data_IF_418651471489
#
_entry.id   IF_418651471489
#
_cell.length_a   1.000
_cell.length_b   1.000
_cell.length_c   1.000
_cell.angle_alpha   90.00
_cell.angle_beta   90.00
_cell.angle_gamma   90.00
#
_symmetry.space_group_name_H-M   'P 1'
#
loop_
_entity.id
_entity.type
_entity.pdbx_description
1 polymer ?
#
# COMPACT_ATOMS: atom_id res chain seq x y z
N UNK A 1 5.47 -48.10 -24.79
CA UNK A 1 4.49 -46.81 -25.18
C UNK A 1 4.61 -45.66 -24.07
N UNK A 2 4.72 -44.38 -25.03
CA UNK A 2 4.61 -43.09 -24.08
C UNK A 2 3.59 -42.88 -24.99
N UNK A 3 2.27 -43.03 -25.25
CA UNK A 3 1.29 -41.32 -25.54
C UNK A 3 0.35 -41.07 -23.89
N UNK A 4 0.93 -40.04 -23.23
CA UNK A 4 0.12 -39.35 -22.38
C UNK A 4 0.68 -37.56 -23.00
N UNK A 5 0.64 -37.10 -23.84
CA UNK A 5 0.92 -35.66 -24.20
C UNK A 5 0.70 -34.72 -23.38
N UNK A 6 1.45 -34.24 -22.47
CA UNK A 6 1.52 -33.10 -21.75
C UNK A 6 1.26 -31.84 -22.24
N UNK A 7 -0.09 -31.64 -22.98
CA UNK A 7 -0.68 -30.58 -23.67
C UNK A 7 -1.01 -29.52 -22.42
N UNK A 8 0.03 -28.56 -21.51
CA UNK A 8 -0.09 -27.16 -21.01
C UNK A 8 -0.85 -26.53 -21.20
N UNK A 9 -2.34 -26.50 -20.74
CA UNK A 9 -2.99 -25.24 -21.31
C UNK A 9 -2.28 -23.79 -20.63
N UNK A 10 -2.01 -22.67 -21.35
CA UNK A 10 -1.31 -21.59 -21.32
C UNK A 10 -2.33 -21.07 -20.51
N UNK A 11 -2.87 -20.48 -19.37
CA UNK A 11 -3.94 -19.75 -19.09
C UNK A 11 -3.17 -18.05 -19.82
N UNK A 12 -3.73 -17.18 -20.19
CA UNK A 12 -3.38 -15.68 -20.26
C UNK A 12 -2.87 -15.09 -19.29
N UNK A 13 -1.91 -15.44 -18.33
CA UNK A 13 -1.60 -14.29 -17.12
C UNK A 13 -0.42 -13.35 -17.61
N UNK A 14 -0.14 -13.17 -18.25
CA UNK A 14 1.25 -12.48 -19.14
C UNK A 14 0.33 -11.35 -19.96
N UNK A 15 -0.80 -11.77 -20.65
CA UNK A 15 -1.49 -11.38 -21.05
C UNK A 15 -2.45 -9.85 -20.09
N UNK A 16 -2.65 -10.27 -19.16
CA UNK A 16 -3.19 -9.72 -18.13
C UNK A 16 -2.55 -8.30 -17.50
N UNK A 17 -0.65 -9.14 -17.20
CA UNK A 17 -0.02 -8.76 -16.83
C UNK A 17 -0.11 -7.15 -17.56
N UNK A 18 0.45 -6.90 -18.73
CA UNK A 18 0.78 -6.50 -19.66
C UNK A 18 -0.38 -5.20 -19.89
N UNK A 19 -1.59 -6.04 -19.65
CA UNK A 19 -2.25 -4.67 -19.43
C UNK A 19 -2.91 -3.51 -18.83
N UNK A 20 -2.46 -4.50 -17.58
CA UNK A 20 -2.34 -3.48 -15.93
C UNK A 20 -0.99 -2.65 -16.35
N UNK A 21 0.01 -2.86 -17.08
CA UNK A 21 1.24 -2.45 -17.03
C UNK A 21 0.89 -1.28 -18.00
N UNK A 22 0.52 -1.54 -19.34
CA UNK A 22 -0.12 -0.35 -20.15
C UNK A 22 -1.46 0.61 -19.56
N UNK A 23 -1.71 0.31 -18.50
CA UNK A 23 -2.84 1.41 -17.68
C UNK A 23 -2.22 1.91 -16.78
N UNK A 24 -1.00 1.32 -15.99
CA UNK A 24 -0.21 2.00 -15.34
C UNK A 24 0.56 3.30 -15.92
N UNK A 25 1.21 3.23 -17.42
CA UNK A 25 1.81 3.60 -17.86
C UNK A 25 1.33 4.94 -18.55
N UNK A 26 -0.15 4.72 -18.67
CA UNK A 26 -0.85 6.65 -19.05
C UNK A 26 -0.57 7.72 -17.63
N UNK A 27 -0.04 8.68 -18.59
CA UNK A 27 0.01 9.73 -18.15
C UNK A 27 -1.03 10.18 -17.14
N UNK A 28 -1.01 10.20 -16.01
CA UNK A 28 -1.56 10.91 -14.41
C UNK A 28 -2.16 11.71 -14.27
N UNK A 29 -3.00 12.65 -14.52
CA UNK A 29 -3.20 13.90 -14.34
C UNK A 29 -2.73 13.87 -12.61
N UNK A 30 -1.74 15.29 -12.52
CA UNK A 30 -1.71 15.36 -10.80
C UNK A 30 -2.84 15.86 -10.19
N UNK A 31 -3.25 14.80 -8.97
CA UNK A 31 -4.55 14.80 -8.31
C UNK A 31 -4.17 16.55 -7.27
N UNK A 32 -5.04 17.01 -7.31
CA UNK A 32 -5.17 18.05 -6.33
C UNK A 32 -5.29 17.68 -4.81
N UNK A 33 -4.43 18.23 -4.05
CA UNK A 33 -4.31 17.45 -2.75
C UNK A 33 -5.26 18.52 -1.79
N UNK A 34 -6.27 18.04 -1.24
CA UNK A 34 -7.11 19.05 -0.29
C UNK A 34 -6.87 18.58 1.28
N UNK A 35 -6.16 19.76 1.85
CA UNK A 35 -5.56 19.05 3.47
C UNK A 35 -7.24 19.54 3.79
N UNK A 36 -6.76 18.55 5.23
CA UNK A 36 -7.82 18.51 6.39
C UNK A 36 -7.93 20.02 6.90
N UNK A 37 -8.77 21.18 6.93
CA UNK A 37 -8.62 22.17 7.80
C UNK A 37 -7.86 22.03 9.57
N UNK A 38 -8.08 23.59 10.20
CA UNK A 38 -7.47 23.02 11.11
C UNK A 38 -8.59 22.60 12.48
N UNK A 39 -9.57 23.18 12.12
CA UNK A 39 -11.12 22.35 12.69
C UNK A 39 -11.74 21.02 12.36
N UNK A 40 -11.20 20.26 11.38
CA UNK A 40 -11.30 19.03 11.33
C UNK A 40 -10.61 18.46 11.76
N UNK A 41 -8.80 19.09 11.58
CA UNK A 41 -7.75 18.28 13.03
C UNK A 41 -7.98 18.37 14.37
N UNK A 42 -8.79 19.64 14.70
CA UNK A 42 -9.02 19.56 16.40
C UNK A 42 -10.28 18.28 16.76
N UNK A 43 -11.05 17.95 15.73
CA UNK A 43 -12.31 17.18 16.00
C UNK A 43 -11.83 15.69 15.90
N UNK A 44 -10.77 15.57 14.75
CA UNK A 44 -9.95 14.23 14.63
C UNK A 44 -9.17 13.84 15.73
N UNK A 45 -8.58 14.90 16.15
CA UNK A 45 -7.47 14.57 17.46
C UNK A 45 -8.36 14.23 18.76
N UNK A 46 -9.41 15.13 18.80
CA UNK A 46 -10.80 14.77 19.99
C UNK A 46 -11.09 13.32 20.10
N UNK A 47 -11.53 12.55 18.61
CA UNK A 47 -11.80 11.06 18.26
C UNK A 47 -10.65 10.53 18.74
N UNK A 48 -9.75 10.36 18.42
CA UNK A 48 -8.39 9.80 18.43
C UNK A 48 -7.96 10.00 20.43
N UNK A 49 -8.17 11.10 20.85
CA UNK A 49 -8.26 10.69 22.53
C UNK A 49 -9.18 10.06 22.88
N UNK A 50 -10.58 9.96 22.85
CA UNK A 50 -11.70 9.29 23.33
C UNK A 50 -11.51 7.58 22.60
N UNK A 51 -10.54 7.52 21.77
CA UNK A 51 -10.03 6.12 21.20
C UNK A 51 -9.23 5.32 22.19
N UNK A 52 -8.24 6.89 22.58
CA UNK A 52 -6.81 6.16 23.35
C UNK A 52 -7.36 5.50 24.80
N UNK A 53 -8.48 6.75 25.51
CA UNK A 53 -8.76 5.94 26.82
C UNK A 53 -9.93 5.12 26.62
N UNK A 54 -10.83 4.45 26.12
CA UNK A 54 -11.15 3.81 25.57
C UNK A 54 -10.73 2.15 25.54
N UNK A 55 -9.64 2.16 24.30
CA UNK A 55 -8.83 1.17 24.08
C UNK A 55 -7.40 0.66 25.15
N UNK A 56 -7.46 2.10 26.07
CA UNK A 56 -6.28 1.67 27.52
C UNK A 56 -4.86 1.98 26.85
N UNK A 57 -4.89 3.14 25.56
CA UNK A 57 -3.70 3.48 25.30
C UNK A 57 -3.49 2.53 23.87
N UNK A 58 -4.15 1.57 23.43
CA UNK A 58 -3.76 1.25 22.36
C UNK A 58 -4.17 1.95 20.66
N UNK A 59 -4.59 3.16 21.10
CA UNK A 59 -4.93 3.86 19.46
C UNK A 59 -3.29 3.84 18.81
N UNK A 60 -3.65 3.23 18.08
CA UNK A 60 -2.06 2.88 16.81
C UNK A 60 -2.03 4.02 16.16
N UNK A 61 -2.93 5.25 16.06
CA UNK A 61 -2.58 6.93 15.32
C UNK A 61 -1.87 6.92 15.91
N UNK A 62 -1.68 7.35 17.56
CA UNK A 62 -1.25 7.78 18.49
C UNK A 62 0.08 7.29 18.49
N UNK A 63 0.22 6.09 18.54
CA UNK A 63 1.36 5.43 19.13
C UNK A 63 2.62 5.83 17.98
N UNK A 64 3.64 6.15 18.59
CA UNK A 64 4.60 6.98 18.03
C UNK A 64 5.96 5.27 17.60
N UNK A 65 5.79 4.84 16.27
CA UNK A 65 6.59 3.63 16.06
C UNK A 65 7.98 3.88 16.71
N UNK A 66 8.42 3.15 18.29
CA UNK A 66 9.87 2.58 18.31
C UNK A 66 10.51 2.27 17.02
N UNK A 67 11.04 3.51 16.63
CA UNK A 67 11.69 3.54 14.49
C UNK A 67 12.85 1.75 15.25
N UNK A 68 12.73 1.00 14.36
CA UNK A 68 13.46 -0.05 14.72
C UNK A 68 14.41 0.08 13.51
N UNK A 69 15.56 0.38 13.41
CA UNK A 69 16.35 0.54 12.42
C UNK A 69 16.27 -0.25 11.23
N UNK A 70 15.52 0.13 10.24
CA UNK A 70 15.24 -0.72 9.02
C UNK A 70 16.56 -1.05 8.34
N UNK A 71 17.50 -2.09 7.76
CA UNK A 71 19.04 -1.60 7.05
C UNK A 71 18.67 -1.41 6.11
N UNK A 72 19.32 0.03 5.43
CA UNK A 72 19.30 0.35 3.97
C UNK A 72 19.35 -0.74 2.66
N UNK A 73 18.94 -1.08 2.36
CA UNK A 73 19.20 -2.04 0.73
C UNK A 73 19.83 -1.36 0.07
N UNK A 74 21.27 -1.30 -0.17
CA UNK A 74 22.10 -1.20 -1.13
C UNK A 74 22.19 -2.42 -1.89
N UNK A 75 21.13 -1.99 -2.75
CA UNK A 75 21.20 -2.97 -4.59
C UNK A 75 22.56 -1.82 -5.19
N UNK A 76 23.69 -2.50 -5.37
CA UNK A 76 24.70 -2.34 -6.18
C UNK A 76 24.80 -2.91 -7.58
N UNK A 77 24.69 -2.52 -8.60
CA UNK A 77 24.39 -2.92 -10.20
C UNK A 77 25.90 -2.57 -10.14
N UNK A 78 26.29 -4.03 -10.32
CA UNK A 78 27.81 -3.68 -11.24
C UNK A 78 27.62 -4.45 -12.78
#
# INVERSE_FOLDING_TARGET
>A
ALTRGQESLSIGLETRSEEAGRTAARARPKPVLLRASAEEQGIHDSVLEAISKDSKGACLWNALPLAVDAPAHQGGNG
#
